data_IF_773436490051
#
_entry.id   IF_773436490051
#
_cell.length_a   1.000
_cell.length_b   1.000
_cell.length_c   1.000
_cell.angle_alpha   90.00
_cell.angle_beta   90.00
_cell.angle_gamma   90.00
#
_symmetry.space_group_name_H-M   'P 1'
#
loop_
_entity.id
_entity.type
_entity.pdbx_description
1 polymer ?
#
# COMPACT_ATOMS: atom_id res chain seq x y z
N UNK A 1 75.24 -16.58 30.34
CA UNK A 1 75.28 -15.97 31.91
C UNK A 1 75.32 -14.41 31.45
N UNK A 2 74.17 -13.71 32.12
CA UNK A 2 74.07 -13.16 33.05
C UNK A 2 74.59 -11.84 32.81
N UNK A 3 74.22 -10.34 32.88
CA UNK A 3 73.54 -9.86 33.74
C UNK A 3 72.57 -8.42 32.85
N UNK A 4 71.12 -8.22 32.90
CA UNK A 4 70.34 -7.74 34.27
C UNK A 4 70.61 -6.20 34.87
N UNK A 5 70.06 -5.43 34.60
CA UNK A 5 68.65 -4.73 34.74
C UNK A 5 68.36 -3.06 34.63
N UNK A 6 67.71 -2.70 34.21
CA UNK A 6 66.93 -1.58 34.57
C UNK A 6 65.57 -1.88 33.63
N UNK A 7 64.40 -1.52 34.71
CA UNK A 7 62.80 -1.88 33.81
C UNK A 7 62.14 -0.79 33.87
N UNK A 8 61.34 -0.47 33.11
CA UNK A 8 60.19 0.84 33.21
C UNK A 8 59.04 -0.03 32.87
N UNK A 9 58.34 0.19 34.16
CA UNK A 9 56.86 -1.04 34.01
C UNK A 9 55.60 0.16 32.97
N UNK A 10 55.04 -0.29 32.04
CA UNK A 10 53.92 0.06 31.97
C UNK A 10 52.69 -0.83 31.74
N UNK A 11 51.72 -0.65 33.11
CA UNK A 11 50.35 -1.00 32.98
C UNK A 11 49.82 -1.95 32.10
N UNK A 12 49.63 -2.86 31.81
CA UNK A 12 48.39 -3.98 30.96
C UNK A 12 47.18 -3.38 31.33
N UNK A 13 46.50 -2.89 30.84
CA UNK A 13 44.71 -2.90 30.71
C UNK A 13 44.59 -4.13 30.51
N UNK A 14 43.54 -4.68 30.97
CA UNK A 14 42.18 -5.72 31.14
C UNK A 14 40.93 -5.35 30.39
N UNK A 15 40.59 -6.53 29.98
CA UNK A 15 39.58 -6.56 28.72
C UNK A 15 38.28 -6.05 29.74
N UNK A 16 37.32 -4.99 29.82
CA UNK A 16 36.16 -5.03 30.38
C UNK A 16 35.35 -5.37 29.49
N UNK A 17 34.80 -6.49 30.37
CA UNK A 17 33.39 -7.17 29.82
C UNK A 17 32.06 -6.04 29.25
N UNK A 18 32.13 -6.25 28.49
CA UNK A 18 30.56 -5.54 27.93
C UNK A 18 29.19 -5.93 28.81
N UNK A 19 28.86 -5.40 30.14
CA UNK A 19 27.58 -5.82 30.34
C UNK A 19 26.37 -5.08 29.37
N UNK A 20 26.06 -5.62 28.58
CA UNK A 20 24.63 -5.82 27.81
C UNK A 20 23.77 -5.65 28.83
N UNK A 21 23.21 -4.05 28.96
CA UNK A 21 22.46 -3.44 29.79
C UNK A 21 21.39 -4.39 28.89
N UNK A 22 20.40 -4.36 29.43
CA UNK A 22 19.02 -4.74 28.89
C UNK A 22 17.78 -3.85 29.20
N UNK A 23 18.07 -3.04 27.94
CA UNK A 23 17.14 -1.97 27.40
C UNK A 23 15.65 -2.75 27.44
N UNK A 24 14.89 -2.63 28.93
CA UNK A 24 13.66 -2.64 28.50
C UNK A 24 12.86 -2.60 27.18
N UNK A 25 12.23 -3.41 26.63
CA UNK A 25 11.63 -2.65 25.60
C UNK A 25 10.68 -1.84 25.91
N UNK A 26 10.83 -1.08 24.96
CA UNK A 26 9.55 0.38 24.81
C UNK A 26 8.53 -0.70 24.65
N UNK A 27 7.84 -0.89 25.39
CA UNK A 27 6.43 -1.37 24.98
C UNK A 27 5.32 0.01 25.12
N UNK A 28 4.90 -0.35 23.45
CA UNK A 28 4.06 0.98 23.43
C UNK A 28 2.79 0.92 24.35
N UNK A 29 2.62 1.13 25.57
CA UNK A 29 1.23 1.32 25.91
C UNK A 29 0.37 1.67 25.14
N UNK A 30 -0.52 0.24 24.88
CA UNK A 30 -1.94 0.64 24.05
C UNK A 30 -2.36 1.45 25.03
N UNK A 31 -2.55 2.87 24.19
CA UNK A 31 -3.48 4.23 25.12
C UNK A 31 -4.55 3.73 24.83
N UNK A 32 -5.75 3.19 26.19
CA UNK A 32 -7.25 3.28 26.07
C UNK A 32 -7.27 4.54 25.23
N UNK A 33 -7.79 4.35 24.35
CA UNK A 33 -8.76 5.17 22.87
C UNK A 33 -9.85 5.45 23.87
N UNK A 34 -9.91 6.40 24.94
CA UNK A 34 -11.46 6.77 25.51
C UNK A 34 -12.05 7.16 24.64
N UNK A 35 -13.36 6.58 24.68
CA UNK A 35 -14.15 7.13 23.59
C UNK A 35 -15.24 8.18 23.60
N UNK A 36 -14.95 9.02 23.11
CA UNK A 36 -15.21 10.45 22.73
C UNK A 36 -17.02 9.93 22.44
N UNK A 37 -17.79 10.26 23.67
CA UNK A 37 -19.26 9.88 23.42
C UNK A 37 -19.72 10.88 22.18
N UNK A 38 -20.20 10.41 21.05
CA UNK A 38 -20.70 11.08 20.22
C UNK A 38 -22.17 11.04 20.78
N UNK A 39 -22.66 12.37 20.79
CA UNK A 39 -24.59 12.51 21.06
C UNK A 39 -25.11 11.71 20.23
N UNK A 40 -25.96 11.18 20.33
CA UNK A 40 -26.75 10.16 20.39
C UNK A 40 -27.36 10.25 18.48
N UNK A 41 -26.67 9.95 17.43
CA UNK A 41 -27.28 9.41 16.24
C UNK A 41 -28.10 8.19 17.09
N UNK A 42 -28.89 7.98 16.39
CA UNK A 42 -29.69 6.88 15.57
C UNK A 42 -28.66 5.78 15.11
N UNK A 43 -28.57 4.74 15.95
CA UNK A 43 -27.51 3.62 15.02
C UNK A 43 -28.25 2.22 15.35
N UNK A 44 -28.10 1.49 14.13
CA UNK A 44 -28.71 -0.03 13.91
C UNK A 44 -27.73 -1.09 13.74
N UNK A 45 -28.61 -1.85 14.54
CA UNK A 45 -27.47 -3.26 14.49
C UNK A 45 -28.01 -4.19 13.84
N UNK A 46 -26.82 -4.48 13.06
CA UNK A 46 -27.06 -5.47 11.86
C UNK A 46 -26.42 -6.98 12.73
N UNK A 47 -26.62 -8.05 11.79
CA UNK A 47 -25.14 -9.26 12.70
C UNK A 47 -24.55 -9.89 10.94
N UNK A 48 -23.62 -10.25 11.18
CA UNK A 48 -22.44 -11.01 9.91
C UNK A 48 -23.22 -12.21 9.66
N UNK A 49 -22.92 -12.65 8.37
CA UNK A 49 -23.60 -14.67 8.88
C UNK A 49 -22.76 -15.28 9.79
N UNK A 50 -21.92 -14.86 10.31
CA UNK A 50 -20.80 -15.30 11.32
C UNK A 50 -21.52 -15.45 12.54
N UNK A 51 -22.00 -14.14 13.02
CA UNK A 51 -23.02 -13.46 14.17
C UNK A 51 -22.06 -12.47 14.83
N UNK A 52 -21.16 -11.81 14.02
CA UNK A 52 -20.68 -10.92 14.42
C UNK A 52 -21.36 -9.47 14.09
N UNK A 53 -21.40 -8.90 15.57
CA UNK A 53 -22.43 -7.57 15.60
C UNK A 53 -22.08 -6.28 14.47
N UNK A 54 -22.79 -5.75 14.14
CA UNK A 54 -22.39 -4.60 13.16
C UNK A 54 -23.44 -3.66 13.77
N UNK A 55 -22.61 -2.30 14.13
CA UNK A 55 -23.76 -1.04 14.86
C UNK A 55 -23.24 -0.64 13.57
N UNK A 56 -24.43 0.35 12.59
CA UNK A 56 -24.88 0.92 11.56
C UNK A 56 -24.92 2.72 12.12
N UNK A 57 -24.47 3.70 11.35
CA UNK A 57 -24.90 5.29 11.57
C UNK A 57 -26.25 5.57 10.52
N UNK A 58 -26.67 6.82 11.24
CA UNK A 58 -27.88 6.72 10.61
C UNK A 58 -27.92 6.67 9.11
N UNK A 59 -28.67 6.86 8.32
CA UNK A 59 -28.58 7.04 6.76
C UNK A 59 -27.59 5.54 5.59
N UNK A 60 -27.00 4.96 6.49
CA UNK A 60 -26.38 3.66 5.78
C UNK A 60 -27.21 2.60 5.60
N UNK A 61 -27.99 2.23 4.50
CA UNK A 61 -28.61 1.05 4.30
C UNK A 61 -27.90 -0.71 4.91
N UNK A 62 -28.31 -1.45 5.46
CA UNK A 62 -27.88 -2.52 5.58
C UNK A 62 -27.51 -3.29 4.02
N UNK A 63 -28.17 -3.37 3.01
CA UNK A 63 -28.05 -3.41 1.96
C UNK A 63 -26.85 -2.81 0.92
N UNK A 64 -26.40 -1.18 1.13
CA UNK A 64 -25.57 -0.52 0.84
C UNK A 64 -24.33 -0.83 1.31
N UNK A 65 -23.99 -1.68 2.84
CA UNK A 65 -22.52 -1.74 3.29
C UNK A 65 -22.63 -3.51 2.42
N UNK A 66 -23.37 -4.10 2.32
CA UNK A 66 -23.55 -5.61 1.93
C UNK A 66 -23.27 -5.45 0.31
N UNK A 67 -23.46 -4.89 -0.54
CA UNK A 67 -23.05 -4.28 -1.83
C UNK A 67 -21.50 -3.29 -1.61
N UNK A 68 -21.35 -2.67 -0.61
CA UNK A 68 -19.84 -1.95 -0.97
C UNK A 68 -18.52 -3.31 -1.12
N UNK A 69 -17.85 -3.54 -1.68
CA UNK A 69 -17.15 -5.06 -1.66
C UNK A 69 -15.83 -4.60 -1.00
N UNK A 70 -15.26 -3.17 -1.08
CA UNK A 70 -14.14 -3.40 0.30
C UNK A 70 -14.68 -3.93 1.32
N UNK A 71 -15.41 -3.39 1.77
CA UNK A 71 -16.18 -4.08 2.88
C UNK A 71 -16.28 -5.65 3.31
N UNK A 72 -16.98 -6.40 2.10
CA UNK A 72 -17.33 -7.89 2.38
C UNK A 72 -15.60 -8.52 2.28
N UNK A 73 -14.91 -7.50 0.96
CA UNK A 73 -13.29 -8.26 1.05
C UNK A 73 -12.46 -8.08 2.47
N UNK A 74 -12.98 -7.10 2.98
CA UNK A 74 -12.01 -6.90 4.44
C UNK A 74 -12.46 -7.57 5.81
N UNK A 75 -13.31 -7.63 5.63
CA UNK A 75 -14.57 -8.56 6.56
C UNK A 75 -13.94 -10.53 6.14
N UNK A 76 -13.87 -10.87 5.14
CA UNK A 76 -13.52 -12.03 4.49
C UNK A 76 -12.09 -12.33 4.76
N UNK A 77 -11.42 -11.07 4.29
CA UNK A 77 -10.11 -11.56 4.21
C UNK A 77 -9.34 -11.69 6.15
N UNK A 78 -9.99 -10.83 7.11
CA UNK A 78 -9.90 -10.56 8.21
C UNK A 78 -10.51 -12.09 9.00
N UNK A 79 -11.53 -13.06 8.77
CA UNK A 79 -11.85 -13.78 9.17
C UNK A 79 -11.07 -15.15 8.93
N UNK A 80 -10.74 -14.97 7.41
CA UNK A 80 -9.46 -16.09 6.70
C UNK A 80 -8.21 -15.84 7.56
N UNK A 81 -7.43 -14.88 7.74
CA UNK A 81 -6.46 -14.57 8.86
C UNK A 81 -6.55 -14.81 10.11
N UNK A 82 -7.42 -14.71 11.07
CA UNK A 82 -7.98 -14.95 11.94
C UNK A 82 -8.01 -16.52 12.44
N UNK A 83 -8.64 -17.64 11.46
CA UNK A 83 -8.53 -18.59 11.41
C UNK A 83 -7.08 -19.39 11.29
N UNK A 84 -6.44 -18.68 10.57
CA UNK A 84 -4.95 -19.40 10.51
C UNK A 84 -4.22 -19.46 12.04
N UNK A 85 -5.02 -19.12 12.94
CA UNK A 85 -4.52 -19.30 14.39
C UNK A 85 -4.50 -20.50 14.53
N UNK A 86 -5.16 -21.37 14.14
CA UNK A 86 -5.55 -22.86 14.17
C UNK A 86 -4.01 -23.64 13.89
N UNK A 87 -3.74 -22.95 13.38
CA UNK A 87 -2.22 -23.54 12.74
C UNK A 87 -1.35 -23.98 13.81
N UNK A 88 -0.21 -24.78 14.04
CA UNK A 88 0.55 -25.53 15.10
C UNK A 88 1.59 -24.75 15.36
N UNK A 89 1.83 -23.80 14.62
CA UNK A 89 3.11 -22.76 14.61
C UNK A 89 2.92 -21.55 14.76
N UNK A 90 1.39 -21.10 14.80
CA UNK A 90 0.72 -19.88 15.03
C UNK A 90 0.77 -19.36 16.32
N UNK A 91 1.69 -17.86 16.13
CA UNK A 91 2.20 -17.34 17.41
C UNK A 91 0.53 -16.97 18.40
N UNK A 92 -0.49 -16.58 17.77
CA UNK A 92 -1.37 -16.72 18.37
C UNK A 92 -2.10 -17.80 19.15
N UNK A 93 -1.66 -19.03 18.38
CA UNK A 93 -2.69 -20.10 18.89
C UNK A 93 -2.81 -20.52 20.21
N UNK A 94 -1.95 -20.42 21.47
CA UNK A 94 -1.94 -20.14 22.73
C UNK A 94 -3.66 -19.68 23.38
N UNK A 95 -3.71 -18.24 22.74
CA UNK A 95 -4.92 -17.52 23.02
C UNK A 95 -5.48 -16.58 22.04
N UNK A 96 -6.22 -17.25 20.59
CA UNK A 96 -6.44 -16.60 19.69
C UNK A 96 -7.18 -15.57 19.80
N UNK A 97 -6.96 -14.72 18.97
CA UNK A 97 -7.72 -13.54 18.45
C UNK A 97 -8.84 -13.62 17.89
N UNK A 98 -10.16 -12.65 18.17
CA UNK A 98 -11.58 -13.21 17.87
C UNK A 98 -12.25 -11.58 17.31
N UNK A 99 -12.64 -11.49 16.19
CA UNK A 99 -13.32 -10.33 15.68
C UNK A 99 -14.81 -10.39 16.55
N UNK A 100 -14.96 -9.19 17.61
CA UNK A 100 -16.50 -9.68 18.51
C UNK A 100 -17.07 -8.42 18.03
N UNK A 101 -17.10 -7.23 17.29
CA UNK A 101 -18.21 -6.33 17.06
C UNK A 101 -17.33 -5.31 15.96
N UNK A 102 -17.98 -4.48 15.20
CA UNK A 102 -17.51 -3.49 14.12
C UNK A 102 -18.44 -2.21 14.43
N UNK A 103 -18.20 -1.34 14.21
CA UNK A 103 -18.94 -0.14 14.33
C UNK A 103 -18.02 0.74 12.69
N UNK A 104 -19.08 0.71 12.17
CA UNK A 104 -19.37 1.77 10.90
C UNK A 104 -19.33 3.47 11.57
N UNK A 105 -18.33 4.17 11.65
CA UNK A 105 -18.49 5.60 12.18
C UNK A 105 -18.86 6.56 11.04
N UNK A 106 -18.28 6.32 10.03
CA UNK A 106 -18.72 7.69 9.00
C UNK A 106 -18.78 6.79 7.71
N UNK A 107 -19.49 7.42 6.36
CA UNK A 107 -19.43 6.75 5.25
C UNK A 107 -19.59 8.19 3.91
N UNK A 108 -19.22 7.80 2.72
CA UNK A 108 -19.24 8.86 1.16
C UNK A 108 -20.24 7.92 0.82
N UNK A 109 -21.32 8.82 0.00
CA UNK A 109 -22.00 8.37 -0.93
C UNK A 109 -21.69 9.29 -1.85
N UNK A 110 -21.19 8.41 -2.98
CA UNK A 110 -20.71 9.01 -4.44
C UNK A 110 -22.00 8.96 -5.39
N UNK A 111 -22.59 10.35 -6.25
CA UNK A 111 -23.54 10.06 -6.97
C UNK A 111 -24.85 10.07 -6.08
N UNK A 112 -25.74 9.20 -6.72
CA UNK A 112 -26.99 9.37 -5.43
C UNK A 112 -27.27 8.25 -4.49
N UNK A 113 -26.34 7.33 -4.23
CA UNK A 113 -26.80 5.98 -3.41
C UNK A 113 -25.34 5.30 -3.56
N UNK A 114 -24.41 5.54 -4.07
CA UNK A 114 -23.23 4.24 -4.21
C UNK A 114 -22.56 4.78 -3.09
N UNK A 115 -22.05 3.33 -2.40
CA UNK A 115 -20.98 4.19 -1.46
C UNK A 115 -19.65 4.03 -1.79
N UNK A 116 -19.07 5.03 -1.43
CA UNK A 116 -17.64 5.73 -2.00
C UNK A 116 -16.63 5.06 -0.65
N UNK A 117 -16.75 5.54 0.51
CA UNK A 117 -15.80 5.10 1.33
C UNK A 117 -16.58 4.94 2.70
N UNK A 118 -15.64 4.31 3.92
CA UNK A 118 -16.59 3.67 5.07
C UNK A 118 -15.32 3.48 6.32
N UNK A 119 -15.32 4.83 6.82
CA UNK A 119 -14.65 4.22 8.14
C UNK A 119 -15.54 3.49 9.06
N UNK A 120 -14.12 2.67 9.93
CA UNK A 120 -14.91 1.56 10.62
C UNK A 120 -13.72 1.51 11.92
N UNK A 121 -14.47 1.68 13.15
CA UNK A 121 -13.65 0.27 14.03
C UNK A 121 -13.97 -0.92 14.55
N UNK A 122 -13.55 -1.89 14.56
CA UNK A 122 -13.53 -3.15 15.12
C UNK A 122 -12.90 -3.20 16.45
N UNK A 123 -13.74 -4.25 17.27
CA UNK A 123 -12.84 -4.57 18.38
C UNK A 123 -12.31 -6.29 18.09
N UNK A 124 -11.27 -6.65 17.86
CA UNK A 124 -10.29 -7.69 17.81
C UNK A 124 -9.59 -7.76 18.74
N UNK A 125 -10.35 -9.08 19.89
CA UNK A 125 -9.54 -9.45 20.80
C UNK A 125 -9.51 -10.85 21.45
N UNK A 126 -8.59 -11.35 22.75
CA UNK A 126 -8.44 -12.65 22.68
C UNK A 126 -9.22 -12.95 23.36
N UNK A 127 -9.13 -14.29 24.37
CA UNK A 127 -10.10 -14.13 26.04
C UNK A 127 -8.73 -14.27 27.05
N UNK A 128 -7.82 -13.28 26.91
CA UNK A 128 -7.24 -12.48 28.54
C UNK A 128 -7.62 -11.05 27.99
N UNK A 129 -8.31 -10.55 27.23
CA UNK A 129 -8.87 -9.45 26.68
C UNK A 129 -7.81 -8.41 26.28
N UNK A 130 -6.82 -8.91 25.70
CA UNK A 130 -6.20 -8.02 24.85
C UNK A 130 -6.85 -7.71 23.54
N UNK A 131 -6.01 -6.86 23.06
CA UNK A 131 -7.08 -5.43 22.09
C UNK A 131 -5.97 -5.67 20.86
N UNK A 132 -6.46 -5.65 19.43
CA UNK A 132 -5.49 -5.67 18.49
C UNK A 132 -6.31 -3.75 17.47
N UNK A 133 -5.46 -2.67 17.63
CA UNK A 133 -5.82 -1.80 16.67
C UNK A 133 -6.55 -2.26 15.45
N UNK A 134 -7.66 -1.58 15.23
CA UNK A 134 -8.81 -2.18 14.21
C UNK A 134 -9.40 -0.56 13.59
N UNK A 135 -9.18 -0.13 13.49
CA UNK A 135 -9.85 1.47 13.18
C UNK A 135 -8.93 1.05 11.59
N UNK A 136 -10.05 1.39 10.76
CA UNK A 136 -9.80 1.32 8.89
C UNK A 136 -10.46 2.09 8.04
N UNK A 137 -9.94 3.08 7.36
CA UNK A 137 -10.24 3.14 6.40
C UNK A 137 -10.82 2.41 5.32
N UNK A 138 -12.16 2.01 4.81
CA UNK A 138 -12.30 1.45 3.82
C UNK A 138 -12.75 1.88 2.17
N UNK A 139 -11.81 2.36 1.28
CA UNK A 139 -11.56 2.58 0.09
C UNK A 139 -11.57 1.55 -0.89
N UNK A 140 -11.00 0.27 -1.09
CA UNK A 140 -10.43 -0.67 -1.77
C UNK A 140 -9.45 -0.42 -2.59
N UNK A 141 -8.82 -1.34 -3.78
CA UNK A 141 -7.69 -1.81 -4.27
C UNK A 141 -7.94 -0.45 -5.90
N UNK A 142 -6.51 -0.18 -5.75
CA UNK A 142 -6.26 0.86 -6.97
C UNK A 142 -5.08 0.15 -7.45
N UNK A 143 -4.38 1.28 -8.51
CA UNK A 143 -3.60 0.55 -9.33
C UNK A 143 -2.90 2.24 -9.96
N UNK A 144 -1.36 1.33 -9.87
CA UNK A 144 -0.48 2.63 -10.12
C UNK A 144 0.57 2.62 -11.75
N UNK A 145 0.81 3.37 -12.08
CA UNK A 145 1.13 3.20 -13.61
C UNK A 145 2.83 3.78 -13.51
N UNK A 146 3.74 2.46 -13.88
CA UNK A 146 5.19 3.18 -13.83
C UNK A 146 5.07 3.59 -15.27
N UNK A 147 4.91 4.60 -16.35
CA UNK A 147 5.18 4.76 -17.33
C UNK A 147 6.43 4.82 -18.13
N UNK A 148 7.52 4.73 -18.85
CA UNK A 148 8.83 4.93 -19.19
C UNK A 148 8.71 4.92 -20.60
N UNK A 149 9.38 6.04 -20.88
CA UNK A 149 9.27 6.80 -22.24
C UNK A 149 10.78 6.56 -22.67
N UNK A 150 11.27 5.64 -23.99
CA UNK A 150 12.32 5.75 -24.40
C UNK A 150 12.58 6.94 -25.71
N UNK A 151 13.66 7.41 -25.63
CA UNK A 151 13.87 8.07 -26.83
C UNK A 151 13.97 6.94 -28.29
N UNK A 152 13.34 7.25 -29.38
CA UNK A 152 13.47 6.11 -30.36
C UNK A 152 15.56 6.42 -31.37
N UNK A 153 15.75 7.47 -30.79
CA UNK A 153 17.18 7.60 -31.86
C UNK A 153 18.16 6.91 -30.13
N UNK A 154 17.80 6.04 -28.73
CA UNK A 154 18.30 5.95 -28.78
C UNK A 154 19.04 4.67 -28.56
N UNK A 155 19.65 4.04 -28.04
CA UNK A 155 20.45 2.51 -29.28
C UNK A 155 19.36 1.47 -27.99
N UNK A 156 19.20 0.28 -28.59
CA UNK A 156 18.42 -0.95 -28.10
C UNK A 156 19.10 -1.42 -26.68
N UNK A 157 20.29 -1.49 -26.75
CA UNK A 157 20.92 -1.70 -25.19
C UNK A 157 20.97 -0.53 -23.87
N UNK A 158 20.71 0.93 -24.27
CA UNK A 158 20.82 1.85 -23.76
C UNK A 158 19.99 1.90 -22.56
N UNK A 159 20.30 2.12 -21.18
CA UNK A 159 19.52 2.38 -20.34
C UNK A 159 18.72 3.76 -20.53
N UNK A 160 18.82 4.46 -21.13
CA UNK A 160 17.98 5.80 -21.17
C UNK A 160 16.12 5.85 -21.31
N UNK A 161 15.88 6.26 -20.10
CA UNK A 161 14.05 5.85 -19.73
C UNK A 161 14.41 7.65 -19.17
N UNK A 162 12.59 7.77 -19.33
CA UNK A 162 12.52 9.10 -18.33
C UNK A 162 10.96 8.15 -17.86
N UNK A 163 10.41 8.75 -16.41
CA UNK A 163 9.82 8.35 -16.07
C UNK A 163 8.58 9.55 -16.41
N UNK A 164 6.99 8.98 -16.58
CA UNK A 164 6.22 9.94 -16.51
C UNK A 164 5.67 9.95 -14.80
N UNK A 165 5.06 11.05 -14.99
CA UNK A 165 4.91 11.69 -13.53
C UNK A 165 3.40 12.78 -13.38
N UNK A 166 2.34 12.79 -12.50
CA UNK A 166 1.26 13.60 -12.93
C UNK A 166 1.59 14.62 -11.24
N UNK A 167 1.38 15.85 -11.77
CA UNK A 167 1.13 16.47 -10.83
C UNK A 167 -0.13 16.89 -10.31
N UNK A 168 -0.81 16.86 -9.16
CA UNK A 168 -2.06 17.27 -9.16
C UNK A 168 -2.70 17.13 -7.70
N UNK A 169 -3.33 17.95 -7.25
CA UNK A 169 -4.33 18.11 -5.95
C UNK A 169 -4.37 16.61 -5.33
N UNK A 170 -4.04 16.58 -3.83
CA UNK A 170 -4.16 15.36 -3.06
C UNK A 170 -4.34 16.54 -1.89
N UNK A 171 -5.81 16.79 -1.69
CA UNK A 171 -6.43 17.26 -0.39
C UNK A 171 -6.44 16.39 1.10
N UNK A 172 -6.06 15.32 0.83
CA UNK A 172 -5.92 14.60 2.04
C UNK A 172 -4.30 14.33 2.45
N UNK A 173 -3.64 14.72 2.00
CA UNK A 173 -1.91 14.94 1.96
C UNK A 173 -1.96 16.46 2.54
N UNK A 174 -2.58 17.48 2.29
CA UNK A 174 -2.57 18.80 2.46
C UNK A 174 -1.76 19.39 1.48
N UNK A 175 -1.76 18.74 -0.22
CA UNK A 175 -0.92 19.25 -1.01
C UNK A 175 -2.23 19.46 -2.64
N UNK A 176 -1.14 20.88 -3.41
CA UNK A 176 -2.09 20.94 -4.08
C UNK A 176 -1.59 20.88 -5.66
N UNK A 177 -0.15 20.44 -5.26
CA UNK A 177 0.82 19.77 -6.71
C UNK A 177 1.54 18.67 -6.02
N UNK A 178 1.21 17.58 -5.62
CA UNK A 178 1.77 16.22 -5.08
C UNK A 178 2.19 15.81 -6.77
N UNK A 179 3.61 15.11 -6.60
CA UNK A 179 3.69 15.20 -7.52
C UNK A 179 3.83 13.37 -7.36
N UNK A 180 3.20 12.63 -8.27
CA UNK A 180 3.19 11.11 -8.20
C UNK A 180 2.77 10.09 -9.68
N UNK A 181 2.95 9.17 -9.17
CA UNK A 181 2.74 8.07 -10.32
C UNK A 181 0.76 8.67 -11.15
N UNK A 182 1.06 8.25 -12.33
CA UNK A 182 -0.79 8.05 -12.74
C UNK A 182 -1.30 6.51 -11.88
N UNK A 183 -2.17 6.71 -11.43
CA UNK A 183 -3.06 5.90 -10.64
C UNK A 183 -4.44 5.68 -10.96
N UNK A 184 -5.24 4.76 -10.82
CA UNK A 184 -6.54 4.80 -10.72
C UNK A 184 -7.48 3.77 -9.83
N UNK A 185 -8.54 3.99 -9.58
CA UNK A 185 -9.08 2.77 -8.41
C UNK A 185 -10.35 1.95 -9.03
N UNK A 186 -10.08 0.92 -9.05
CA UNK A 186 -10.56 -0.15 -9.44
C UNK A 186 -12.02 -0.56 -8.87
N UNK A 187 -12.74 -0.67 -10.23
CA UNK A 187 -14.11 -0.57 -9.71
C UNK A 187 -14.74 -2.27 -9.89
N UNK A 188 -15.73 -2.38 -9.67
CA UNK A 188 -16.44 -4.19 -9.45
C UNK A 188 -16.03 -4.75 -10.09
N UNK A 189 -15.99 -4.69 -11.61
CA UNK A 189 -15.31 -5.73 -12.68
C UNK A 189 -14.01 -6.20 -12.06
N UNK A 190 -13.06 -6.01 -11.16
CA UNK A 190 -11.70 -6.36 -10.86
C UNK A 190 -10.85 -6.49 -12.13
N UNK A 191 -11.35 -5.83 -13.07
CA UNK A 191 -10.23 -5.73 -14.49
C UNK A 191 -9.27 -5.04 -14.23
N UNK A 192 -8.18 -4.94 -13.43
CA UNK A 192 -6.99 -4.08 -13.32
C UNK A 192 -6.24 -3.64 -14.18
N UNK A 193 -6.06 -4.55 -15.34
CA UNK A 193 -5.40 -4.11 -16.49
C UNK A 193 -6.11 -3.11 -17.50
N UNK A 194 -7.57 -3.55 -17.49
CA UNK A 194 -9.11 -2.55 -18.37
C UNK A 194 -8.22 -1.08 -17.35
N UNK A 195 -8.39 -1.31 -16.27
CA UNK A 195 -8.71 0.48 -15.60
C UNK A 195 -7.40 0.84 -15.60
N UNK A 196 -6.06 0.14 -15.36
CA UNK A 196 -4.46 0.84 -15.67
C UNK A 196 -4.40 1.24 -17.08
N UNK A 197 -5.02 0.80 -18.16
CA UNK A 197 -5.17 1.33 -19.61
C UNK A 197 -5.94 2.59 -19.48
N UNK A 198 -6.85 2.33 -18.65
CA UNK A 198 -7.97 3.71 -19.34
C UNK A 198 -7.39 4.75 -18.42
N UNK A 199 -6.94 4.17 -17.17
CA UNK A 199 -5.94 5.60 -16.47
C UNK A 199 -5.36 6.09 -16.90
N UNK A 200 -4.71 6.07 -17.81
CA UNK A 200 -3.41 6.01 -18.19
C UNK A 200 -3.73 6.89 -19.90
N UNK A 201 -4.90 6.23 -20.27
CA UNK A 201 -5.55 7.10 -21.09
C UNK A 201 -5.79 8.83 -20.79
N UNK A 202 -6.60 8.56 -19.45
CA UNK A 202 -7.30 10.09 -19.25
C UNK A 202 -6.48 10.48 -18.62
N UNK A 203 -5.66 10.35 -18.04
CA UNK A 203 -4.51 11.40 -17.16
C UNK A 203 -3.02 11.37 -18.04
N UNK A 204 -2.84 10.43 -18.85
CA UNK A 204 -1.72 10.96 -19.92
C UNK A 204 -1.70 10.91 -21.46
N UNK A 205 -3.35 10.82 -21.47
CA UNK A 205 -3.34 10.87 -23.09
C UNK A 205 -3.14 10.26 -23.92
N UNK A 206 -2.49 8.89 -23.82
CA UNK A 206 -1.86 7.47 -24.33
C UNK A 206 -2.56 6.21 -24.23
N UNK A 207 -3.04 5.86 -25.25
CA UNK A 207 -3.57 4.87 -25.69
C UNK A 207 -2.53 3.50 -25.49
N UNK A 208 -2.73 2.73 -24.73
CA UNK A 208 -2.37 1.43 -24.23
C UNK A 208 -3.19 0.27 -24.71
N UNK A 209 -2.61 -0.87 -24.95
CA UNK A 209 -3.35 -2.32 -25.34
C UNK A 209 -3.26 -2.81 -23.64
N UNK A 210 -4.22 -3.39 -23.26
CA UNK A 210 -4.22 -4.12 -21.65
C UNK A 210 -2.86 -5.30 -22.10
N UNK A 211 -2.50 -5.57 -22.62
CA UNK A 211 -1.41 -6.61 -23.32
C UNK A 211 0.15 -6.21 -22.88
N UNK A 212 0.11 -4.88 -22.97
CA UNK A 212 1.22 -4.40 -23.29
C UNK A 212 1.50 -3.67 -21.54
N UNK A 213 0.44 -3.77 -20.86
CA UNK A 213 1.15 -3.60 -19.28
C UNK A 213 1.70 -4.75 -19.04
N UNK A 214 2.85 -4.50 -18.40
CA UNK A 214 3.71 -5.58 -17.25
C UNK A 214 3.17 -5.24 -16.00
N UNK A 215 2.63 -6.32 -15.31
CA UNK A 215 2.60 -6.24 -13.75
C UNK A 215 3.55 -6.46 -12.89
N UNK A 216 4.21 -5.44 -12.47
CA UNK A 216 5.39 -5.45 -11.85
C UNK A 216 5.08 -6.42 -10.36
N UNK A 217 4.31 -6.51 -9.79
CA UNK A 217 3.70 -6.75 -8.41
C UNK A 217 2.93 -8.48 -8.67
N UNK A 218 2.67 -8.94 -10.07
CA UNK A 218 2.62 -10.31 -10.05
C UNK A 218 3.89 -10.80 -10.71
N UNK A 219 4.48 -9.86 -11.18
CA UNK A 219 6.23 -10.86 -11.10
C UNK A 219 7.12 -10.90 -10.23
N UNK A 220 6.80 -9.79 -9.09
CA UNK A 220 7.72 -9.43 -8.23
C UNK A 220 6.74 -10.69 -7.32
N UNK A 221 5.80 -10.82 -6.86
CA UNK A 221 4.98 -12.39 -6.38
C UNK A 221 5.79 -13.76 -6.89
N UNK A 222 5.47 -14.00 -8.28
CA UNK A 222 6.27 -15.21 -8.76
C UNK A 222 8.10 -15.57 -8.16
N UNK A 223 8.93 -13.89 -8.22
CA UNK A 223 9.95 -14.22 -7.94
C UNK A 223 10.37 -14.25 -6.55
N UNK A 224 9.29 -14.07 -5.77
CA UNK A 224 9.40 -14.68 -4.53
C UNK A 224 8.53 -15.76 -4.43
N UNK A 225 7.82 -16.18 -4.38
CA UNK A 225 7.60 -17.56 -4.78
C UNK A 225 8.57 -18.94 -5.19
N UNK A 226 9.33 -18.52 -5.90
CA UNK A 226 10.90 -19.12 -6.41
C UNK A 226 11.84 -19.42 -5.29
N UNK A 227 11.29 -18.49 -4.03
CA UNK A 227 12.40 -18.40 -2.78
C UNK A 227 11.44 -18.50 -1.84
N UNK A 228 10.35 -18.55 -1.14
CA UNK A 228 9.45 -18.59 -0.27
C UNK A 228 8.82 -20.10 0.10
N UNK A 229 8.89 -20.68 -0.65
CA UNK A 229 9.00 -22.51 0.04
C UNK A 229 9.07 -22.41 1.38
N UNK A 230 9.61 -21.64 2.29
CA UNK A 230 9.80 -21.81 3.60
C UNK A 230 9.62 -20.53 4.71
N UNK A 231 8.08 -20.55 4.82
CA UNK A 231 7.63 -19.54 5.97
C UNK A 231 7.09 -18.53 6.24
N UNK A 232 6.03 -18.55 6.90
CA UNK A 232 5.17 -17.01 6.99
C UNK A 232 4.59 -16.28 6.11
N UNK A 233 3.45 -16.71 5.88
CA UNK A 233 2.50 -15.97 5.00
C UNK A 233 1.37 -16.82 3.95
N UNK A 234 2.09 -17.76 3.77
CA UNK A 234 0.73 -19.06 3.16
C UNK A 234 -0.43 -19.47 3.83
N UNK A 235 -1.48 -18.93 3.26
CA UNK A 235 -2.82 -18.88 3.66
C UNK A 235 -3.65 -18.13 3.96
N UNK A 236 -3.03 -16.32 3.99
CA UNK A 236 -3.83 -15.25 3.90
C UNK A 236 -4.92 -15.02 2.96
N UNK A 237 -4.22 -15.21 1.56
CA UNK A 237 -5.19 -14.57 0.46
C UNK A 237 -4.93 -13.21 0.24
N UNK A 238 -4.00 -12.65 0.77
CA UNK A 238 -4.14 -11.16 0.46
C UNK A 238 -3.34 -11.00 -0.87
N UNK A 239 -3.95 -9.86 -1.28
CA UNK A 239 -3.39 -9.46 -2.75
C UNK A 239 -1.87 -9.21 -2.38
N UNK A 240 -0.97 -9.79 -3.77
CA UNK A 240 0.10 -9.60 -4.11
C UNK A 240 0.25 -7.89 -4.92
N UNK A 241 0.49 -6.76 -3.91
CA UNK A 241 0.13 -5.87 -4.05
C UNK A 241 0.63 -4.52 -2.76
N UNK A 242 1.53 -3.41 -3.09
CA UNK A 242 1.46 -2.52 -2.05
C UNK A 242 1.19 -2.42 -1.73
N UNK A 243 1.05 -2.25 -0.04
CA UNK A 243 -0.27 -1.70 0.81
C UNK A 243 0.58 -0.22 1.31
N UNK A 244 -0.27 1.24 0.91
CA UNK A 244 0.48 2.54 1.44
C UNK A 244 0.25 2.64 2.86
N UNK A 245 -0.33 2.24 3.32
CA UNK A 245 -0.91 2.51 4.76
C UNK A 245 -2.05 1.07 5.73
N UNK A 246 -1.02 -0.09 5.62
CA UNK A 246 -1.86 -1.83 5.93
C UNK A 246 -2.20 -1.55 7.64
N UNK A 247 -1.59 -0.47 8.42
CA UNK A 247 -2.29 -0.02 9.33
C UNK A 247 -3.60 0.71 9.64
N UNK A 248 -4.00 1.81 8.44
CA UNK A 248 -5.11 2.30 8.42
C UNK A 248 -6.02 2.84 7.48
N UNK A 249 -5.76 1.34 6.61
CA UNK A 249 -6.62 1.41 5.53
C UNK A 249 -6.78 -0.21 4.84
N UNK A 250 -7.41 -0.46 4.11
CA UNK A 250 -7.58 -1.50 2.96
C UNK A 250 -7.09 -1.60 1.71
N UNK A 251 -6.79 -0.43 1.09
CA UNK A 251 -6.08 -0.07 0.15
C UNK A 251 -4.73 -0.69 -0.25
N UNK A 252 -5.04 -1.70 -1.48
CA UNK A 252 -3.31 -1.81 -1.98
C UNK A 252 -3.31 -1.86 -3.29
N UNK A 253 -2.36 -1.48 -4.14
CA UNK A 253 -1.95 -0.97 -5.26
C UNK A 253 -1.18 -1.23 -6.27
N UNK A 254 -1.76 -2.08 -7.05
CA UNK A 254 -1.19 -3.13 -8.02
C UNK A 254 -0.76 -2.21 -8.77
N UNK A 255 0.53 -2.60 -8.94
CA UNK A 255 1.35 -1.55 -9.75
C UNK A 255 2.00 -2.97 -11.57
N UNK A 256 1.87 -1.60 -12.16
CA UNK A 256 2.10 -1.91 -13.66
C UNK A 256 3.30 -1.12 -13.83
N UNK A 257 4.11 -1.63 -15.46
CA UNK A 257 4.84 -0.64 -16.05
C UNK A 257 4.49 -0.58 -17.45
N UNK A 258 4.58 0.36 -18.08
CA UNK A 258 4.82 0.33 -19.50
C UNK A 258 5.70 1.07 -20.36
N UNK A 259 6.71 0.37 -21.06
CA UNK A 259 7.72 1.66 -21.86
C UNK A 259 7.54 1.53 -23.21
N UNK A 260 7.48 3.08 -23.33
CA UNK A 260 6.79 3.28 -25.08
C UNK A 260 8.45 4.29 -25.79
N UNK A 261 8.49 3.93 -26.55
CA UNK A 261 9.31 4.43 -27.48
C UNK A 261 8.81 5.37 -28.07
N UNK A 262 9.14 6.95 -28.03
CA UNK A 262 9.05 8.20 -28.96
C UNK A 262 9.76 9.12 -29.44
N UNK A 263 9.52 10.17 -30.39
CA UNK A 263 10.81 10.59 -30.56
C UNK A 263 11.46 11.76 -29.81
N UNK A 264 12.77 11.93 -29.65
CA UNK A 264 12.82 12.74 -28.61
C UNK A 264 12.61 14.40 -28.47
N UNK A 265 12.19 14.62 -29.53
CA UNK A 265 11.67 16.29 -29.62
C UNK A 265 10.21 16.52 -28.67
N UNK A 266 9.82 14.94 -28.61
CA UNK A 266 8.46 14.76 -28.61
C UNK A 266 8.38 14.98 -26.52
N UNK A 267 10.02 14.41 -26.07
CA UNK A 267 10.22 14.31 -24.59
C UNK A 267 9.68 15.46 -24.09
N UNK A 268 10.55 16.93 -25.11
CA UNK A 268 10.63 18.30 -24.41
C UNK A 268 8.98 18.60 -23.97
N UNK A 269 8.24 18.30 -24.92
CA UNK A 269 7.06 18.39 -25.22
C UNK A 269 5.92 18.13 -24.27
N UNK A 270 6.20 17.19 -23.61
CA UNK A 270 5.41 15.89 -22.79
C UNK A 270 5.25 16.83 -21.11
N UNK A 271 6.46 17.64 -21.17
CA UNK A 271 6.19 18.31 -19.60
C UNK A 271 5.74 19.83 -19.36
N UNK A 272 4.71 19.68 -18.51
CA UNK A 272 4.37 20.88 -18.39
C UNK A 272 2.54 20.66 -19.49
N UNK A 273 2.62 19.27 -19.99
CA UNK A 273 1.18 18.92 -20.60
C UNK A 273 0.17 19.18 -19.53
N UNK A 274 -1.20 19.60 -20.24
CA UNK A 274 -2.21 19.94 -18.73
C UNK A 274 -3.22 18.75 -19.31
N UNK A 275 -3.33 17.50 -18.67
CA UNK A 275 -4.34 16.17 -18.95
C UNK A 275 -5.23 16.07 -17.95
N UNK A 276 -5.92 15.10 -17.77
CA UNK A 276 -6.97 14.75 -17.03
C UNK A 276 -8.65 15.50 -17.23
N UNK A 277 -9.87 14.88 -16.99
CA UNK A 277 -11.33 15.21 -17.07
C UNK A 277 -11.30 16.74 -15.90
N UNK A 278 -10.84 18.03 -16.57
CA UNK A 278 -10.98 19.16 -15.80
C UNK A 278 -11.86 19.48 -15.96
N UNK A 279 -13.57 19.36 -16.55
CA UNK A 279 -14.55 19.39 -16.60
C UNK A 279 -15.29 18.98 -14.94
N UNK A 280 -14.72 18.21 -15.00
CA UNK A 280 -15.01 17.06 -14.01
C UNK A 280 -14.01 17.21 -12.96
N UNK A 281 -12.85 18.42 -12.32
CA UNK A 281 -12.27 19.07 -11.42
C UNK A 281 -11.10 18.25 -11.09
N UNK A 282 -10.65 17.07 -12.19
CA UNK A 282 -8.97 16.91 -12.39
C UNK A 282 -8.18 18.38 -13.11
N UNK A 283 -6.99 18.49 -12.03
CA UNK A 283 -6.39 19.05 -12.49
C UNK A 283 -4.76 18.39 -12.32
N UNK A 284 -4.86 17.74 -13.57
CA UNK A 284 -3.26 17.01 -13.72
C UNK A 284 -2.80 17.85 -14.64
N UNK A 285 -1.14 17.84 -14.38
CA UNK A 285 -0.06 18.36 -15.13
C UNK A 285 0.61 17.48 -15.39
N UNK A 286 1.57 16.70 -16.27
CA UNK A 286 2.42 16.01 -16.81
C UNK A 286 3.54 16.90 -16.14
N UNK A 287 4.83 15.91 -15.49
CA UNK A 287 6.02 16.11 -15.25
C UNK A 287 7.01 15.07 -15.57
N UNK A 288 8.09 15.03 -17.16
CA UNK A 288 8.38 14.20 -16.98
C UNK A 288 10.09 14.50 -16.67
N UNK A 289 10.83 12.73 -16.19
CA UNK A 289 11.74 13.00 -15.23
C UNK A 289 13.02 11.96 -15.84
N UNK A 290 13.98 12.34 -16.14
CA UNK A 290 15.34 10.89 -15.93
C UNK A 290 14.87 9.87 -14.92
N UNK A 291 14.85 8.70 -15.50
CA UNK A 291 14.77 7.60 -14.31
C UNK A 291 15.69 7.66 -13.13
N UNK A 292 16.98 7.96 -13.91
CA UNK A 292 18.01 8.08 -12.35
C UNK A 292 17.58 8.92 -11.65
N UNK A 293 16.67 10.05 -11.46
CA UNK A 293 15.84 10.94 -10.66
C UNK A 293 14.65 10.50 -10.24
N UNK A 294 14.23 9.70 -10.97
CA UNK A 294 12.38 9.53 -10.69
C UNK A 294 12.32 9.13 -8.89
N UNK A 295 13.35 8.69 -8.46
CA UNK A 295 13.12 8.29 -6.65
C UNK A 295 13.58 9.57 -6.09
N UNK A 296 13.66 10.54 -6.60
CA UNK A 296 14.18 12.21 -5.95
C UNK A 296 12.99 13.05 -6.15
N UNK A 297 11.82 12.36 -6.94
CA UNK A 297 10.95 13.41 -8.12
C UNK A 297 10.12 12.53 -7.01
N UNK A 298 9.49 11.41 -7.32
CA UNK A 298 8.60 10.78 -6.52
C UNK A 298 8.68 10.08 -5.02
N UNK A 299 9.59 10.63 -4.06
CA UNK A 299 10.54 10.93 -2.79
C UNK A 299 8.94 10.89 -2.15
N UNK A 300 7.98 11.39 -2.25
CA UNK A 300 6.71 11.38 -1.20
C UNK A 300 5.95 10.63 -1.66
N UNK A 301 5.68 9.55 -2.86
CA UNK A 301 4.71 9.10 -3.24
C UNK A 301 5.34 7.44 -3.50
N UNK A 302 4.23 6.98 -1.94
CA UNK A 302 4.73 5.23 -1.97
C UNK A 302 4.89 4.72 -3.05
N UNK A 303 3.68 4.68 -4.30
CA UNK A 303 3.73 3.71 -5.25
C UNK A 303 4.70 4.57 -6.19
N UNK A 304 5.29 5.40 -6.33
CA UNK A 304 6.44 5.71 -6.75
C UNK A 304 7.80 4.94 -6.42
N UNK A 305 7.70 5.09 -4.99
CA UNK A 305 9.02 3.95 -4.67
C UNK A 305 8.95 2.95 -4.98
N UNK A 306 7.73 2.46 -4.52
CA UNK A 306 7.53 0.85 -4.72
C UNK A 306 7.30 0.57 -6.20
N UNK A 307 6.87 1.46 -7.49
CA UNK A 307 7.19 0.97 -8.78
C UNK A 307 8.76 0.89 -9.23
N UNK A 308 9.28 1.49 -8.69
CA UNK A 308 10.72 1.67 -9.05
C UNK A 308 11.76 0.65 -8.32
N UNK A 309 11.55 0.71 -6.71
CA UNK A 309 12.06 -0.73 -6.21
C UNK A 309 11.73 -1.67 -7.39
N UNK A 310 10.40 -2.49 -7.18
CA UNK A 310 10.06 -3.48 -8.06
C UNK A 310 10.59 -3.51 -9.15
N UNK A 311 10.54 -2.25 -10.03
CA UNK A 311 11.25 -2.47 -11.79
C UNK A 311 12.78 -2.92 -11.34
N UNK A 312 13.29 -2.22 -10.50
CA UNK A 312 14.80 -2.03 -10.62
C UNK A 312 15.46 -3.81 -10.42
N UNK A 313 14.64 -3.87 -8.85
CA UNK A 313 14.67 -5.87 -8.77
C UNK A 313 14.38 -6.56 -9.78
N UNK A 314 13.39 -6.25 -10.23
CA UNK A 314 13.15 -7.58 -11.19
C UNK A 314 13.78 -7.35 -12.45
N UNK A 315 14.52 -6.11 -12.96
CA UNK A 315 15.47 -6.06 -14.03
C UNK A 315 16.78 -6.66 -14.00
N UNK A 316 17.17 -6.17 -12.78
CA UNK A 316 18.45 -6.94 -11.71
C UNK A 316 18.24 -8.19 -12.26
N UNK A 317 17.37 -8.87 -12.41
CA UNK A 317 17.03 -10.47 -12.54
C UNK A 317 16.73 -11.12 -13.67
N UNK A 318 16.25 -9.80 -14.86
CA UNK A 318 16.39 -10.01 -16.10
C UNK A 318 15.20 -10.54 -16.46
N UNK A 319 13.81 -10.72 -15.55
CA UNK A 319 12.04 -10.65 -15.38
C UNK A 319 11.40 -9.10 -15.92
N UNK A 320 12.04 -8.18 -16.33
CA UNK A 320 11.86 -6.70 -16.92
C UNK A 320 13.12 -6.53 -18.09
#
# INVERSE_FOLDING_TARGET
>A
MKQTLQTFICSKASPARLRISSKRPFIFSAASYARARVRGTMSRLIQSKEGVPITLPDGLAEDQLWSFKPFTTWMSTLSRSLALQSSADHPFRADPYALRSVTVQAFDLFGSSRVGFVKLAAVVSNRAGERLPAAALLRGPSVAMLVMLIPDDAPPDSDERYVVFTVQPRVPAGSLGFVELPAGMVDDSGHFKGVAAQEIQEELGITIAEHELQCLSDLAAAAAGEQEKTGEGEGEGLAAAMFPSAGGCDEHVTIYSHERRIPRSELQSWSGRLTGLRDRGEKITLRIVPMREAWKAGARDAKALGALALWEGLRREGKV
#
